data_IF_245963343883
#
_entry.id   IF_245963343883
#
_cell.length_a   1.000
_cell.length_b   1.000
_cell.length_c   1.000
_cell.angle_alpha   90.00
_cell.angle_beta   90.00
_cell.angle_gamma   90.00
#
_symmetry.space_group_name_H-M   'P 1'
#
loop_
_entity.id
_entity.type
_entity.pdbx_description
1 polymer ?
#
# COMPACT_ATOMS: atom_id res chain seq x y z
N UNK A 1 -3.18 29.07 1.96
CA UNK A 1 -2.97 27.60 2.15
C UNK A 1 -3.47 27.72 3.88
N UNK A 2 -4.48 26.85 3.89
CA UNK A 2 -4.60 26.70 5.63
C UNK A 2 -3.43 25.69 5.97
N UNK A 3 -2.87 25.71 7.30
CA UNK A 3 -2.27 24.51 7.89
C UNK A 3 -2.76 23.22 7.75
N UNK A 4 -1.49 22.41 7.52
CA UNK A 4 -2.78 21.05 7.78
C UNK A 4 -2.31 20.44 9.21
N UNK A 5 -2.77 19.75 9.94
CA UNK A 5 -2.78 19.30 11.51
C UNK A 5 -1.46 18.85 11.41
N UNK A 6 -0.44 19.03 12.90
CA UNK A 6 0.81 18.49 13.00
C UNK A 6 0.73 16.96 12.77
N UNK A 7 0.04 16.37 12.92
CA UNK A 7 0.20 14.73 12.59
C UNK A 7 0.33 14.27 11.34
N UNK A 8 0.37 15.13 10.68
CA UNK A 8 0.12 14.71 8.92
C UNK A 8 1.66 15.54 8.20
N UNK A 9 2.30 16.29 9.26
CA UNK A 9 3.38 16.91 8.53
C UNK A 9 4.34 16.43 8.06
N UNK A 10 5.15 16.06 6.96
CA UNK A 10 6.49 15.53 6.69
C UNK A 10 6.44 13.94 6.50
N UNK A 11 4.78 13.87 5.74
CA UNK A 11 5.01 11.75 5.95
C UNK A 11 4.06 12.39 4.80
N UNK A 12 5.10 11.06 3.84
CA UNK A 12 5.10 10.89 2.39
C UNK A 12 4.89 9.12 1.96
N UNK A 13 3.97 8.52 1.68
CA UNK A 13 3.65 7.40 1.21
C UNK A 13 2.92 7.13 -0.20
N UNK A 14 3.63 6.01 -0.82
CA UNK A 14 3.25 6.03 -2.02
C UNK A 14 3.14 3.88 -2.04
N UNK A 15 1.85 3.78 -2.62
CA UNK A 15 1.73 2.19 -3.15
C UNK A 15 1.92 2.26 -4.92
N UNK A 16 2.08 1.17 -4.93
CA UNK A 16 2.59 1.17 -6.36
C UNK A 16 2.27 -0.48 -7.02
N UNK A 17 1.58 -0.97 -7.96
CA UNK A 17 1.99 -1.97 -8.71
C UNK A 17 2.18 -1.83 -10.27
N UNK A 18 2.40 -3.59 -10.61
CA UNK A 18 2.56 -3.41 -12.09
C UNK A 18 1.24 -4.24 -12.62
N UNK A 19 0.24 -3.58 -13.56
CA UNK A 19 -0.83 -4.21 -13.79
C UNK A 19 -0.55 -4.21 -15.44
N UNK A 20 -1.04 -5.52 -16.15
CA UNK A 20 -1.05 -5.33 -17.54
C UNK A 20 -2.72 -5.00 -18.53
N UNK A 21 -3.32 -4.90 -19.09
CA UNK A 21 -4.37 -4.93 -19.81
C UNK A 21 -5.13 -6.12 -20.06
N UNK A 22 -6.16 -6.92 -20.43
CA UNK A 22 -6.53 -7.76 -20.12
C UNK A 22 -7.96 -7.71 -21.15
N UNK A 23 -8.65 -8.53 -22.46
CA UNK A 23 -10.08 -8.09 -22.75
C UNK A 23 -11.25 -7.52 -22.02
N UNK A 24 -11.43 -8.09 -20.94
CA UNK A 24 -12.20 -7.79 -19.85
C UNK A 24 -11.82 -6.54 -18.57
N UNK A 25 -10.25 -6.31 -18.38
CA UNK A 25 -10.15 -5.30 -17.20
C UNK A 25 -8.25 -5.56 -17.49
N UNK A 26 -8.49 -5.62 -16.00
CA UNK A 26 -6.35 -5.76 -16.05
C UNK A 26 -6.32 -6.98 -15.26
N UNK A 27 -5.07 -7.24 -15.12
CA UNK A 27 -4.01 -8.45 -14.15
C UNK A 27 -3.45 -7.57 -13.28
N UNK A 28 -2.87 -8.11 -12.08
CA UNK A 28 -2.07 -7.10 -11.17
C UNK A 28 -1.15 -8.16 -11.04
N UNK A 29 0.46 -7.70 -11.68
CA UNK A 29 1.63 -8.93 -11.40
C UNK A 29 2.35 -9.05 -10.39
N UNK A 30 1.71 -7.94 -9.24
CA UNK A 30 2.57 -7.83 -8.08
C UNK A 30 1.73 -8.02 -6.92
N UNK A 31 1.11 -7.98 -7.42
CA UNK A 31 -0.60 -8.57 -5.77
C UNK A 31 -0.24 -9.30 -5.02
N UNK A 32 0.97 -10.27 -5.20
CA UNK A 32 1.20 -11.15 -4.19
C UNK A 32 2.12 -10.41 -2.73
N UNK A 33 1.91 -8.99 -3.06
CA UNK A 33 3.19 -8.17 -1.57
C UNK A 33 1.50 -7.56 -0.95
N UNK A 34 1.31 -7.94 0.29
CA UNK A 34 0.32 -7.38 0.93
C UNK A 34 0.38 -5.85 0.92
N UNK A 35 -0.71 -5.16 1.01
CA UNK A 35 -0.67 -3.78 0.67
C UNK A 35 -1.52 -3.01 1.24
N UNK A 36 -2.59 -3.94 2.04
CA UNK A 36 -3.72 -3.43 3.10
C UNK A 36 -3.06 -3.33 4.55
N UNK A 37 -3.52 -2.24 5.30
CA UNK A 37 -2.78 -1.81 6.79
C UNK A 37 -2.70 -3.09 7.27
N UNK A 38 -3.93 -3.48 7.73
CA UNK A 38 -4.08 -4.69 8.39
C UNK A 38 -3.35 -6.19 8.25
N UNK A 39 -3.20 -6.27 6.91
CA UNK A 39 -2.22 -7.62 6.23
C UNK A 39 -0.94 -7.27 6.64
N UNK A 40 -0.24 -6.14 6.58
CA UNK A 40 1.13 -5.62 6.85
C UNK A 40 1.40 -6.26 7.88
N UNK A 41 0.11 -5.34 9.36
CA UNK A 41 0.65 -5.25 10.36
C UNK A 41 1.08 -6.67 10.73
N UNK A 42 -0.08 -7.57 10.42
CA UNK A 42 -0.21 -8.87 10.83
C UNK A 42 1.07 -9.84 9.88
N UNK A 43 1.33 -9.30 9.17
CA UNK A 43 2.79 -9.67 8.31
C UNK A 43 3.96 -9.02 8.94
N UNK A 44 4.24 -8.10 9.32
CA UNK A 44 5.20 -7.41 10.67
C UNK A 44 5.31 -8.29 11.97
N UNK A 45 3.92 -8.74 12.65
CA UNK A 45 3.94 -9.19 13.49
C UNK A 45 4.62 -10.47 13.44
N UNK A 46 4.29 -10.80 12.26
CA UNK A 46 4.67 -12.53 12.81
C UNK A 46 6.37 -13.32 12.30
N UNK A 47 6.85 -12.11 11.97
CA UNK A 47 8.01 -11.41 11.57
C UNK A 47 8.90 -11.52 12.39
N UNK A 48 7.94 -10.90 13.70
CA UNK A 48 9.11 -10.58 14.72
C UNK A 48 9.02 -11.95 16.29
N UNK A 49 8.47 -12.99 15.98
CA UNK A 49 8.49 -13.53 17.20
C UNK A 49 9.63 -14.79 16.52
#
# INVERSE_FOLDING_TARGET
MPDVPAQYRGIGIRIEDDIVITETGNENLTASVVKNADEIEALMAAARS
#
